data_IF_293120539746
#
_entry.id   IF_293120539746
#
_cell.length_a   1.000
_cell.length_b   1.000
_cell.length_c   1.000
_cell.angle_alpha   90.00
_cell.angle_beta   90.00
_cell.angle_gamma   90.00
#
_symmetry.space_group_name_H-M   'P 1'
#
loop_
_entity.id
_entity.type
_entity.pdbx_description
1 polymer ?
#
# COMPACT_ATOMS: atom_id res chain seq x y z
N UNK A 1 -19.12 -18.43 18.91
CA UNK A 1 -18.69 -17.89 17.75
C UNK A 1 -17.15 -17.97 17.49
N UNK A 2 -17.35 -18.37 15.94
CA UNK A 2 -15.69 -18.60 15.53
C UNK A 2 -15.04 -17.43 15.89
N UNK A 3 -13.87 -17.69 15.79
CA UNK A 3 -13.10 -17.12 15.88
C UNK A 3 -12.88 -15.71 14.66
N UNK A 4 -12.80 -14.83 14.80
CA UNK A 4 -13.21 -13.43 14.11
C UNK A 4 -11.91 -13.24 12.87
N UNK A 5 -10.99 -14.02 12.99
CA UNK A 5 -9.87 -14.24 12.27
C UNK A 5 -8.97 -15.17 12.17
N UNK A 6 -9.71 -16.04 11.20
CA UNK A 6 -9.17 -17.01 11.08
C UNK A 6 -7.36 -16.74 9.81
N UNK A 7 -6.70 -16.93 10.14
CA UNK A 7 -5.64 -15.84 9.29
C UNK A 7 -5.52 -17.04 7.20
N UNK A 8 -6.86 -17.91 7.36
CA UNK A 8 -6.75 -18.54 6.68
C UNK A 8 -8.02 -18.86 5.42
N UNK A 9 -8.79 -17.40 5.83
CA UNK A 9 -10.34 -16.61 5.43
C UNK A 9 -9.45 -16.79 3.34
N UNK A 10 -10.35 -17.71 2.60
CA UNK A 10 -9.58 -17.76 1.15
C UNK A 10 -9.35 -16.13 0.53
N UNK A 11 -10.28 -15.38 0.44
CA UNK A 11 -10.47 -13.68 0.44
C UNK A 11 -9.45 -13.10 0.80
N UNK A 12 -8.95 -13.42 1.96
CA UNK A 12 -7.97 -12.75 2.65
C UNK A 12 -6.54 -12.97 1.97
N UNK A 13 -6.57 -14.69 1.60
CA UNK A 13 -5.29 -15.29 0.56
C UNK A 13 -4.74 -14.61 -0.38
N UNK A 14 -6.49 -15.06 -0.97
CA UNK A 14 -6.45 -14.26 -2.48
C UNK A 14 -5.93 -12.45 -2.84
N UNK A 15 -6.44 -11.91 -1.48
CA UNK A 15 -5.87 -10.77 -1.44
C UNK A 15 -4.66 -9.93 -0.78
N UNK A 16 -3.68 -11.22 -0.06
CA UNK A 16 -2.25 -10.88 -0.17
C UNK A 16 -1.61 -11.56 -0.99
N UNK A 17 -2.01 -12.53 -1.93
CA UNK A 17 -1.29 -12.38 -3.24
C UNK A 17 -1.10 -11.73 -4.63
N UNK A 18 -2.21 -10.57 -3.96
CA UNK A 18 -1.91 -9.38 -5.11
C UNK A 18 -0.69 -8.18 -4.46
N UNK A 19 -0.36 -8.50 -3.53
CA UNK A 19 0.26 -7.84 -2.44
C UNK A 19 2.12 -7.84 -3.58
N UNK A 20 2.25 -7.48 -4.60
CA UNK A 20 3.41 -7.92 -5.14
C UNK A 20 3.69 -6.58 -6.49
N UNK A 21 5.20 -6.55 -6.94
CA UNK A 21 5.45 -5.36 -7.62
C UNK A 21 5.10 -3.72 -7.36
N UNK A 22 4.64 -3.36 -8.73
CA UNK A 22 4.98 -1.98 -7.90
C UNK A 22 3.49 -1.74 -7.40
N UNK A 23 3.33 -0.78 -6.10
CA UNK A 23 2.46 -0.38 -5.48
C UNK A 23 2.03 1.44 -5.52
N UNK A 24 1.07 1.80 -6.08
CA UNK A 24 1.34 3.71 -6.02
C UNK A 24 0.12 4.01 -4.82
N UNK A 25 0.61 4.84 -4.36
CA UNK A 25 -0.07 5.51 -3.24
C UNK A 25 -0.19 7.03 -3.87
N UNK A 26 -1.82 7.58 -3.68
CA UNK A 26 -2.08 8.77 -3.94
C UNK A 26 -1.14 9.73 -3.33
N UNK A 27 -0.84 10.97 -4.41
CA UNK A 27 -0.49 12.39 -3.89
C UNK A 27 -1.76 13.30 -2.76
N UNK A 28 -1.87 13.91 -1.64
CA UNK A 28 -2.52 14.79 -1.57
C UNK A 28 -2.73 15.61 -3.11
N UNK A 29 -4.41 15.42 -3.47
CA UNK A 29 -4.63 16.37 -4.11
C UNK A 29 -6.46 16.89 -3.94
N UNK A 30 -6.38 17.82 -3.87
CA UNK A 30 -7.86 18.77 -3.70
C UNK A 30 -8.63 18.46 -5.03
N UNK A 31 -8.24 18.28 -6.07
CA UNK A 31 -9.31 18.03 -7.56
C UNK A 31 -9.40 17.13 -7.71
N UNK A 32 -10.50 16.36 -7.17
CA UNK A 32 -10.99 15.17 -7.88
C UNK A 32 -10.81 14.28 -9.24
N UNK A 33 -11.39 15.63 -10.46
CA UNK A 33 -10.92 15.61 -11.74
C UNK A 33 -9.77 14.85 -11.96
N UNK A 34 -8.66 15.46 -11.41
CA UNK A 34 -7.33 15.14 -11.43
C UNK A 34 -6.76 14.33 -10.70
N UNK A 35 -6.96 14.33 -10.02
CA UNK A 35 -7.05 12.42 -8.81
C UNK A 35 -7.31 11.33 -9.73
N UNK A 36 -8.41 11.42 -9.99
CA UNK A 36 -9.06 10.49 -11.08
C UNK A 36 -8.00 10.31 -12.66
N UNK A 37 -8.01 11.55 -13.07
CA UNK A 37 -6.96 11.24 -14.45
C UNK A 37 -5.75 10.57 -14.39
N UNK A 38 -5.04 11.06 -13.15
CA UNK A 38 -3.61 10.45 -12.43
C UNK A 38 -3.93 8.97 -12.36
N UNK A 39 -5.04 8.67 -11.58
CA UNK A 39 -5.00 7.29 -11.39
C UNK A 39 -5.37 6.36 -12.35
N UNK A 40 -6.14 7.01 -13.74
CA UNK A 40 -6.44 6.33 -14.96
C UNK A 40 -5.35 5.77 -15.56
N UNK A 41 -4.81 6.73 -15.60
CA UNK A 41 -3.16 7.28 -16.54
C UNK A 41 -2.42 6.07 -15.70
N UNK A 42 -2.74 6.08 -14.25
CA UNK A 42 -1.35 4.77 -13.47
C UNK A 42 -1.88 3.48 -14.16
N UNK A 43 -3.15 3.40 -13.68
CA UNK A 43 -3.98 1.93 -13.83
C UNK A 43 -3.58 1.49 -15.03
N UNK A 44 -3.65 2.43 -16.32
CA UNK A 44 -3.51 1.96 -17.91
C UNK A 44 -2.31 1.94 -18.16
N UNK A 45 -1.15 1.97 -17.38
CA UNK A 45 0.48 2.09 -17.43
C UNK A 45 0.82 0.72 -17.11
N UNK A 46 -0.05 -0.22 -16.17
CA UNK A 46 -0.04 -1.53 -15.45
C UNK A 46 -0.58 -1.70 -14.26
N UNK A 47 -0.40 -0.26 -13.15
CA UNK A 47 -0.51 -0.62 -11.79
C UNK A 47 -1.38 -1.59 -11.51
N UNK A 48 -1.68 -2.07 -10.52
CA UNK A 48 -2.52 -3.00 -10.04
C UNK A 48 -2.62 -3.05 -8.68
N UNK A 49 -2.20 -2.22 -7.55
CA UNK A 49 -1.85 -1.47 -6.24
C UNK A 49 -2.28 -0.46 -6.28
N UNK A 50 -3.26 0.19 -5.46
CA UNK A 50 -3.81 1.27 -5.22
C UNK A 50 -3.83 1.68 -3.48
N UNK A 51 -3.21 2.54 -3.51
CA UNK A 51 -3.49 3.06 -1.98
C UNK A 51 -3.96 4.51 -1.70
N UNK A 52 -5.21 5.06 -1.58
CA UNK A 52 -6.05 6.82 -1.77
C UNK A 52 -5.36 7.05 -0.30
N UNK A 53 -4.30 7.83 -0.27
CA UNK A 53 -4.24 8.77 0.50
C UNK A 53 -4.10 9.91 0.24
N UNK A 54 -4.67 11.13 1.23
CA UNK A 54 -4.86 12.47 1.44
C UNK A 54 -5.35 13.15 2.21
N UNK A 55 -3.59 13.76 2.66
CA UNK A 55 -3.84 13.97 4.53
C UNK A 55 -4.29 15.60 4.45
N UNK A 56 -4.63 16.12 3.55
CA UNK A 56 -5.32 17.57 2.93
C UNK A 56 -6.31 17.59 2.82
N UNK A 57 -7.12 16.81 3.25
CA UNK A 57 -8.48 16.58 2.55
C UNK A 57 -9.77 16.58 3.87
N UNK A 58 -10.36 16.98 4.19
CA UNK A 58 -11.60 16.51 4.71
C UNK A 58 -12.44 15.17 4.39
N UNK A 59 -13.15 15.09 5.26
CA UNK A 59 -14.10 13.60 5.65
C UNK A 59 -14.80 13.75 4.12
N UNK A 60 -15.36 15.15 4.10
CA UNK A 60 -16.29 14.97 2.45
C UNK A 60 -15.54 14.86 1.38
N UNK A 61 -14.59 15.14 1.27
CA UNK A 61 -14.06 14.98 0.17
C UNK A 61 -13.79 13.89 0.10
N UNK A 62 -12.78 13.24 1.11
CA UNK A 62 -12.28 11.52 0.92
C UNK A 62 -13.13 11.29 0.41
N UNK A 63 -14.53 11.07 1.08
CA UNK A 63 -15.31 9.96 0.89
C UNK A 63 -15.69 10.30 -0.82
N UNK A 64 -15.98 11.60 -1.25
CA UNK A 64 -16.51 11.54 -2.61
C UNK A 64 -15.29 11.07 -3.53
N UNK A 65 -13.61 11.43 -2.90
CA UNK A 65 -13.08 10.33 -4.09
C UNK A 65 -12.91 9.53 -4.22
N UNK A 66 -13.18 8.72 -2.56
CA UNK A 66 -12.96 6.86 -2.44
C UNK A 66 -14.37 6.29 -3.34
N UNK A 67 -15.15 7.13 -3.12
CA UNK A 67 -16.65 6.41 -4.31
C UNK A 67 -16.09 6.71 -5.24
N UNK A 68 -15.57 7.72 -6.10
CA UNK A 68 -15.05 7.54 -7.32
C UNK A 68 -14.29 6.25 -7.79
N UNK A 69 -13.05 6.48 -6.84
CA UNK A 69 -11.63 5.52 -7.11
C UNK A 69 -12.39 4.12 -6.92
N UNK A 70 -13.25 4.10 -6.30
CA UNK A 70 -13.63 2.71 -6.24
C UNK A 70 -14.08 1.69 -7.65
N UNK A 71 -15.10 2.76 -8.32
CA UNK A 71 -15.47 2.26 -9.63
C UNK A 71 -14.28 2.23 -10.70
N UNK A 72 -13.18 3.00 -10.60
CA UNK A 72 -12.44 3.36 -11.68
C UNK A 72 -11.04 2.08 -11.04
N UNK A 73 -11.14 1.38 -9.96
CA UNK A 73 -9.90 0.48 -9.67
C UNK A 73 -10.71 -0.93 -9.91
N UNK A 74 -11.87 -1.27 -9.61
CA UNK A 74 -12.98 -1.85 -10.45
C UNK A 74 -12.54 -2.07 -12.02
N UNK A 75 -13.28 -1.49 -12.58
CA UNK A 75 -12.65 -1.35 -14.09
C UNK A 75 -11.25 -1.85 -14.56
N UNK A 76 -10.43 -1.25 -13.57
CA UNK A 76 -9.02 -1.73 -13.88
C UNK A 76 -8.78 -3.10 -13.35
N UNK A 77 -9.45 -3.94 -12.39
CA UNK A 77 -9.17 -5.19 -12.35
C UNK A 77 -8.27 -4.68 -10.76
N UNK A 78 -8.14 -3.21 -10.29
CA UNK A 78 -6.69 -2.93 -9.30
C UNK A 78 -7.74 -2.97 -7.98
N UNK A 79 -6.38 -3.46 -7.39
CA UNK A 79 -6.64 -3.40 -5.53
C UNK A 79 -6.91 -1.99 -5.04
N UNK A 80 -7.60 -1.42 -4.32
CA UNK A 80 -7.99 -0.02 -3.68
C UNK A 80 -7.65 -0.55 -1.83
N UNK A 81 -6.66 0.20 -1.88
CA UNK A 81 -6.53 0.53 -0.44
C UNK A 81 -6.78 1.52 -0.01
N UNK A 82 -7.34 1.75 1.19
CA UNK A 82 -7.57 3.34 2.22
C UNK A 82 -6.46 3.48 3.18
N UNK A 83 -5.99 4.47 2.96
CA UNK A 83 -4.47 4.63 4.05
C UNK A 83 -5.08 5.36 5.13
N UNK A 84 -5.30 4.95 6.69
CA UNK A 84 -5.42 5.09 8.11
C UNK A 84 -7.08 4.87 8.30
N UNK A 85 -7.86 5.68 7.60
CA UNK A 85 -9.61 5.85 7.78
C UNK A 85 -10.19 4.42 7.36
N UNK A 86 -10.17 3.20 8.73
CA UNK A 86 -10.79 1.65 8.13
C UNK A 86 -12.25 2.45 8.49
N UNK A 87 -12.73 3.10 9.04
CA UNK A 87 -13.75 3.28 9.75
C UNK A 87 -14.79 3.89 7.89
N UNK A 88 -13.99 5.14 7.17
CA UNK A 88 -14.43 5.28 6.48
C UNK A 88 -14.66 4.06 4.89
N UNK A 89 -13.53 3.26 4.79
CA UNK A 89 -13.49 2.13 4.23
C UNK A 89 -14.60 1.21 4.76
N UNK A 90 -15.13 1.45 6.03
CA UNK A 90 -15.94 -0.05 6.29
C UNK A 90 -17.41 0.33 5.54
N UNK A 91 -17.60 1.89 5.53
CA UNK A 91 -19.03 2.30 5.40
C UNK A 91 -19.26 2.45 4.12
N UNK A 92 -17.68 2.56 3.05
CA UNK A 92 -18.00 2.47 1.57
C UNK A 92 -17.96 0.88 1.19
N UNK A 93 -17.92 0.14 1.93
CA UNK A 93 -17.27 -1.13 1.60
C UNK A 93 -16.00 -1.22 0.62
N UNK A 94 -15.07 -0.75 1.13
CA UNK A 94 -13.61 -0.90 0.66
C UNK A 94 -13.22 -2.14 1.36
N UNK A 95 -12.76 -3.01 1.52
CA UNK A 95 -12.23 -4.33 2.76
C UNK A 95 -11.03 -4.09 2.35
N UNK A 96 -10.21 -3.41 1.76
CA UNK A 96 -8.56 -2.91 2.25
C UNK A 96 -8.24 -1.46 2.59
N UNK A 97 -6.89 -1.69 3.70
CA UNK A 97 -6.99 -0.76 4.83
C UNK A 97 -5.12 -0.77 4.55
N UNK A 98 -4.26 0.45 4.99
CA UNK A 98 -2.96 0.52 5.71
C UNK A 98 -2.87 1.33 6.78
N UNK A 99 -2.83 0.70 7.75
CA UNK A 99 -2.77 1.64 8.97
C UNK A 99 -1.14 1.95 10.16
N UNK A 100 -1.09 2.75 10.10
CA UNK A 100 0.53 3.35 10.86
C UNK A 100 -0.02 2.99 12.47
N UNK A 101 0.59 3.89 13.27
CA UNK A 101 0.29 3.40 14.54
C UNK A 101 -0.30 3.78 15.41
N UNK A 102 -0.14 4.89 15.29
CA UNK A 102 -2.01 5.81 15.51
C UNK A 102 -3.39 5.22 14.65
N UNK A 103 -3.56 4.80 13.94
CA UNK A 103 -4.64 4.85 13.11
C UNK A 103 -5.96 3.51 14.06
N UNK A 104 -5.61 3.62 14.71
CA UNK A 104 -6.47 2.61 15.68
C UNK A 104 -6.16 1.16 16.02
N UNK A 105 -6.99 0.27 16.43
CA UNK A 105 -6.90 -1.37 16.97
C UNK A 105 -7.07 -1.89 15.71
N UNK A 106 -6.07 -2.77 15.38
CA UNK A 106 -6.43 -3.52 13.80
C UNK A 106 -7.28 -4.75 13.84
N UNK A 107 -7.78 -5.26 14.97
CA UNK A 107 -8.69 -6.44 15.67
C UNK A 107 -10.02 -4.92 15.11
N UNK A 108 -10.08 -4.27 15.49
CA UNK A 108 -11.16 -3.39 15.62
C UNK A 108 -11.51 -3.39 14.20
N UNK A 109 -10.46 -2.97 13.29
CA UNK A 109 -10.58 -2.58 11.85
C UNK A 109 -11.05 -3.88 11.07
N UNK A 110 -10.31 -5.02 11.70
CA UNK A 110 -10.79 -6.60 10.78
C UNK A 110 -12.35 -6.64 11.33
N UNK A 111 -12.94 -6.42 12.51
CA UNK A 111 -14.35 -7.12 13.21
C UNK A 111 -15.01 -5.84 11.90
N UNK A 112 -15.21 -4.58 11.65
CA UNK A 112 -15.75 -3.72 11.32
C UNK A 112 -15.85 -4.04 9.25
N UNK A 113 -14.58 -4.53 8.81
CA UNK A 113 -14.19 -4.13 7.37
C UNK A 113 -15.00 -6.06 7.39
N UNK A 114 -14.85 -6.85 8.25
CA UNK A 114 -14.90 -7.74 7.86
C UNK A 114 -13.75 -9.05 7.60
N UNK A 115 -14.05 -10.88 7.98
CA UNK A 115 -12.89 -11.67 7.95
C UNK A 115 -12.40 -11.79 6.77
N UNK A 116 -12.93 -11.15 5.56
CA UNK A 116 -12.01 -11.29 4.37
C UNK A 116 -11.27 -10.16 3.82
N UNK A 117 -11.12 -9.46 4.79
CA UNK A 117 -10.36 -7.95 4.64
C UNK A 117 -8.81 -8.00 4.27
N UNK A 118 -8.26 -7.12 3.73
CA UNK A 118 -7.04 -7.07 4.12
C UNK A 118 -6.43 -5.80 4.43
N UNK A 119 -5.33 -6.10 5.68
CA UNK A 119 -4.93 -5.16 6.37
C UNK A 119 -3.31 -5.12 6.25
N UNK A 120 -2.92 -4.18 5.62
CA UNK A 120 -1.43 -4.15 5.66
C UNK A 120 -0.93 -3.06 7.31
N UNK A 121 0.50 -3.23 7.42
CA UNK A 121 0.63 -1.94 8.32
C UNK A 121 1.74 -1.28 8.32
N UNK A 122 2.23 -0.29 8.79
CA UNK A 122 3.69 0.26 8.60
C UNK A 122 4.31 -0.88 9.94
N UNK A 123 6.15 -0.85 9.82
CA UNK A 123 6.74 -0.98 10.38
C UNK A 123 7.70 -0.56 10.99
N UNK A 124 7.78 0.81 9.74
CA UNK A 124 9.03 1.15 9.94
C UNK A 124 10.58 0.53 9.82
N UNK A 125 11.32 0.42 10.64
CA UNK A 125 12.29 0.26 10.14
C UNK A 125 12.32 -1.23 11.70
N UNK A 126 11.74 -1.33 12.03
CA UNK A 126 11.35 -2.55 13.13
C UNK A 126 10.87 -3.90 13.14
N UNK A 127 11.75 -4.65 13.02
CA UNK A 127 12.05 -6.37 12.96
C UNK A 127 10.81 -6.68 14.15
N UNK A 128 11.03 -5.78 15.28
CA UNK A 128 10.05 -6.37 16.44
C UNK A 128 8.75 -6.12 16.09
N UNK A 129 8.35 -5.37 15.65
CA UNK A 129 7.29 -4.42 15.31
C UNK A 129 6.80 -5.63 13.96
N UNK A 130 7.04 -5.84 13.16
CA UNK A 130 6.89 -6.81 12.33
C UNK A 130 6.53 -8.35 12.92
N UNK A 131 7.64 -8.40 13.54
CA UNK A 131 6.94 -9.71 14.41
C UNK A 131 5.96 -9.88 15.53
N UNK A 132 5.75 -8.50 15.97
CA UNK A 132 4.27 -8.64 16.66
C UNK A 132 3.25 -8.36 16.14
N UNK A 133 3.08 -7.51 14.79
CA UNK A 133 2.38 -7.53 14.01
C UNK A 133 1.98 -8.37 13.46
N UNK A 134 2.55 -9.62 12.26
CA UNK A 134 2.24 -10.24 11.60
C UNK A 134 1.11 -11.21 12.13
N UNK A 135 1.06 -11.88 12.92
CA UNK A 135 -0.02 -12.00 13.43
C UNK A 135 -1.84 -12.29 13.07
N UNK A 136 -1.77 -10.70 13.05
CA UNK A 136 -3.20 -9.82 12.81
C UNK A 136 -3.04 -9.26 11.39
N UNK A 137 -2.01 -8.51 11.16
CA UNK A 137 -1.55 -8.21 9.73
C UNK A 137 -1.75 -8.93 8.77
N UNK A 138 -1.84 -8.57 7.24
CA UNK A 138 -2.03 -9.26 5.99
C UNK A 138 -0.97 -9.41 4.93
N UNK A 139 -0.33 -8.14 5.29
CA UNK A 139 1.03 -7.14 4.63
C UNK A 139 1.75 -6.54 5.75
N UNK A 140 3.08 -6.68 5.69
CA UNK A 140 3.95 -5.75 6.44
C UNK A 140 4.96 -4.40 5.24
N UNK A 141 5.00 -3.54 6.07
CA UNK A 141 5.80 -1.90 4.93
C UNK A 141 6.61 -1.81 5.97
N UNK A 142 7.64 -1.37 5.13
CA UNK A 142 8.92 -0.82 5.71
C UNK A 142 9.45 -0.11 5.17
N UNK A 143 10.11 1.51 5.85
CA UNK A 143 10.67 2.29 4.90
C UNK A 143 11.40 3.36 6.23
N UNK A 144 11.52 4.78 5.98
CA UNK A 144 11.69 5.05 4.45
C UNK A 144 13.37 4.21 3.92
N UNK A 145 13.11 3.55 3.00
CA UNK A 145 14.12 3.05 2.37
C UNK A 145 15.29 3.97 2.20
N UNK A 146 15.08 4.90 1.23
CA UNK A 146 15.97 6.01 0.24
C UNK A 146 15.23 7.47 1.23
N UNK A 147 16.25 8.81 0.35
CA UNK A 147 16.06 10.04 1.14
C UNK A 147 15.02 10.24 0.26
N UNK A 148 13.89 11.48 0.70
CA UNK A 148 12.90 11.47 0.09
C UNK A 148 12.22 12.88 0.08
N UNK A 149 12.03 13.80 -0.35
CA UNK A 149 11.52 15.09 -0.40
C UNK A 149 10.06 15.14 1.07
N UNK A 150 9.53 13.99 0.91
CA UNK A 150 8.79 14.18 2.11
C UNK A 150 9.31 13.83 3.87
N UNK A 151 9.97 13.21 3.76
CA UNK A 151 10.83 13.00 4.92
C UNK A 151 12.30 13.27 5.03
N UNK A 152 12.51 14.52 5.30
CA UNK A 152 14.11 14.40 4.96
C UNK A 152 15.55 14.20 6.29
N UNK A 153 14.53 14.13 7.17
CA UNK A 153 15.85 13.84 7.97
C UNK A 153 15.41 12.29 9.37
N UNK A 154 14.86 11.19 8.15
CA UNK A 154 14.36 10.06 8.87
C UNK A 154 15.16 9.03 8.29
N UNK A 155 16.18 8.25 8.95
CA UNK A 155 17.05 7.77 8.98
C UNK A 155 16.89 6.61 7.87
N UNK A 156 17.27 6.05 6.79
CA UNK A 156 17.14 5.58 5.88
C UNK A 156 16.93 3.92 6.41
N UNK A 157 16.07 3.47 6.29
CA UNK A 157 16.01 1.43 6.87
C UNK A 157 16.81 1.46 5.32
N UNK A 158 17.75 0.26 6.34
CA UNK A 158 18.52 -0.57 5.52
C UNK A 158 17.81 -1.53 4.92
N UNK A 159 18.16 -1.77 3.05
CA UNK A 159 17.67 -3.26 2.28
C UNK A 159 17.67 -4.32 3.13
N UNK A 160 18.39 -4.46 3.90
CA UNK A 160 19.08 -5.87 4.69
C UNK A 160 17.90 -6.37 6.07
N UNK A 161 17.29 -4.97 5.91
CA UNK A 161 15.75 -5.65 6.87
C UNK A 161 15.16 -6.19 6.20
N UNK A 162 14.90 -6.35 4.83
CA UNK A 162 14.18 -7.66 4.63
C UNK A 162 14.70 -8.78 4.69
N UNK A 163 15.71 -9.28 4.36
CA UNK A 163 16.44 -10.59 4.18
C UNK A 163 16.32 -10.89 6.25
N UNK A 164 16.42 -10.07 7.25
CA UNK A 164 16.42 -10.01 8.60
C UNK A 164 15.05 -10.78 8.72
N UNK A 165 13.86 -9.75 8.58
CA UNK A 165 11.93 -9.98 8.28
C UNK A 165 11.98 -11.56 7.74
N UNK A 166 12.51 -12.01 6.49
CA UNK A 166 12.39 -13.17 6.30
C UNK A 166 13.05 -14.24 6.44
N UNK A 167 14.02 -14.02 7.68
CA UNK A 167 14.43 -15.41 7.90
C UNK A 167 13.25 -15.39 9.87
N UNK A 168 12.77 -14.55 9.35
CA UNK A 168 11.61 -15.25 10.73
C UNK A 168 10.38 -15.63 10.13
N UNK A 169 10.28 -15.96 9.27
CA UNK A 169 9.33 -16.82 8.50
C UNK A 169 8.23 -16.56 8.39
N UNK A 170 7.55 -15.47 8.53
CA UNK A 170 6.85 -14.64 8.85
C UNK A 170 4.91 -15.03 8.14
N UNK A 171 5.44 -15.50 6.80
CA UNK A 171 4.43 -15.51 5.75
C UNK A 171 3.55 -14.81 5.38
N UNK A 172 4.08 -13.50 5.50
CA UNK A 172 2.95 -12.10 5.02
C UNK A 172 4.14 -11.59 4.27
N UNK A 173 3.48 -11.05 3.00
CA UNK A 173 4.48 -10.03 1.75
C UNK A 173 5.04 -8.94 2.68
N UNK A 174 5.84 -8.46 2.29
CA UNK A 174 7.07 -7.58 2.63
C UNK A 174 6.89 -6.17 1.32
N UNK A 175 6.40 -5.22 2.28
CA UNK A 175 6.14 -4.03 1.16
C UNK A 175 7.51 -2.43 1.54
N UNK A 176 8.13 -2.43 0.45
CA UNK A 176 8.94 -1.49 0.94
C UNK A 176 8.57 0.00 0.27
N UNK A 177 8.72 1.00 1.11
CA UNK A 177 8.22 2.46 0.63
C UNK A 177 9.87 3.31 1.07
N UNK A 178 9.23 4.55 0.61
CA UNK A 178 10.29 5.67 0.64
C UNK A 178 11.16 6.04 -0.34
N UNK A 179 11.36 7.10 -0.90
CA UNK A 179 12.52 7.22 -2.08
C UNK A 179 12.31 6.63 -3.14
N UNK A 180 11.64 5.64 -3.32
CA UNK A 180 11.90 4.46 -4.56
C UNK A 180 11.22 5.25 -6.15
N UNK A 181 11.84 5.07 -6.77
CA UNK A 181 11.87 5.19 -8.25
C UNK A 181 12.15 4.21 -9.39
N UNK A 182 11.81 4.17 -10.37
CA UNK A 182 12.86 3.21 -11.76
C UNK A 182 14.29 3.10 -11.52
N UNK A 183 14.82 3.62 -11.26
CA UNK A 183 15.77 3.18 -10.99
C UNK A 183 16.77 2.04 -9.64
N UNK A 184 15.89 2.54 -8.75
CA UNK A 184 16.69 1.38 -7.70
C UNK A 184 15.06 0.89 -7.27
N UNK A 185 13.68 0.50 -7.66
CA UNK A 185 13.01 -0.29 -7.37
C UNK A 185 13.63 -1.82 -7.56
N UNK A 186 14.37 -1.63 -8.43
CA UNK A 186 14.81 -3.39 -8.44
C UNK A 186 15.57 -3.85 -7.30
N UNK A 187 16.47 -3.10 -6.78
CA UNK A 187 17.50 -3.24 -5.47
C UNK A 187 16.46 -3.40 -4.40
N UNK A 188 14.95 -2.60 -4.14
CA UNK A 188 14.06 -3.22 -3.07
C UNK A 188 13.37 -4.82 -3.40
N UNK A 189 13.20 -5.07 -4.56
CA UNK A 189 12.49 -6.17 -4.88
C UNK A 189 13.75 -7.85 -4.67
N UNK A 190 14.90 -6.90 -5.14
CA UNK A 190 16.07 -8.15 -5.20
C UNK A 190 16.48 -8.47 -3.54
N UNK A 191 16.16 -7.31 -2.71
CA UNK A 191 16.64 -7.04 -1.29
C UNK A 191 15.29 -8.10 -0.44
N UNK A 192 14.37 -8.70 -1.20
CA UNK A 192 12.99 -9.40 -0.71
C UNK A 192 12.27 -8.87 -0.77
N UNK A 193 11.65 -7.47 -0.65
CA UNK A 193 10.36 -6.70 -0.80
C UNK A 193 9.28 -7.54 -2.00
N UNK A 194 8.58 -7.73 -1.81
CA UNK A 194 7.71 -8.82 -2.51
C UNK A 194 6.95 -7.33 -3.36
N UNK A 195 6.53 -5.83 -2.88
CA UNK A 195 6.37 -4.83 -3.74
C UNK A 195 7.13 -3.47 -2.94
N UNK A 196 7.05 -3.00 -3.69
CA UNK A 196 7.47 -1.36 -4.00
C UNK A 196 6.27 -0.21 -4.14
N UNK A 197 6.46 0.65 -3.23
CA UNK A 197 5.19 1.95 -2.92
C UNK A 197 6.03 3.07 -3.48
N UNK A 198 5.24 3.73 -4.05
CA UNK A 198 6.00 4.73 -4.88
C UNK A 198 4.49 5.30 -4.67
N UNK A 199 5.11 6.98 -4.34
CA UNK A 199 3.71 8.41 -4.55
C UNK A 199 4.80 9.46 -5.88
N UNK A 200 5.52 10.42 -5.25
CA UNK A 200 6.19 11.01 -6.05
C UNK A 200 7.18 10.61 -7.64
N UNK A 201 7.77 9.63 -7.65
CA UNK A 201 8.33 9.13 -8.50
C UNK A 201 6.74 8.32 -9.90
N UNK A 202 5.95 8.31 -9.23
CA UNK A 202 4.53 8.57 -9.99
C UNK A 202 3.81 9.61 -10.47
N UNK A 203 3.48 9.91 -9.51
CA UNK A 203 2.35 11.19 -9.96
C UNK A 203 2.98 12.79 -9.63
N UNK A 204 3.93 12.60 -9.79
CA UNK A 204 4.86 14.23 -9.89
C UNK A 204 5.47 14.41 -10.97
N UNK A 205 4.93 13.50 -11.89
CA UNK A 205 5.46 13.32 -13.07
C UNK A 205 4.79 14.25 -14.11
N UNK A 206 5.13 14.51 -15.31
CA UNK A 206 4.10 15.13 -16.60
C UNK A 206 3.62 14.16 -16.69
N UNK A 207 4.08 13.09 -17.17
CA UNK A 207 3.26 11.74 -17.53
C UNK A 207 3.20 10.68 -17.24
N UNK A 208 1.93 10.61 -16.33
CA UNK A 208 1.94 9.57 -15.20
C UNK A 208 1.73 8.12 -15.64
N UNK A 209 0.99 7.88 -16.93
CA UNK A 209 0.66 6.62 -17.86
C UNK A 209 2.62 6.29 -18.02
N UNK A 210 3.34 6.63 -18.23
CA UNK A 210 4.74 6.92 -19.10
C UNK A 210 5.74 6.44 -17.71
N UNK A 211 5.22 6.97 -16.90
CA UNK A 211 5.95 6.79 -15.55
C UNK A 211 5.93 5.42 -14.89
N UNK A 212 4.37 5.01 -14.87
CA UNK A 212 4.00 3.70 -14.43
C UNK A 212 4.62 2.49 -15.10
N UNK A 213 4.63 2.83 -16.55
CA UNK A 213 5.15 1.87 -17.24
C UNK A 213 6.51 1.92 -17.53
N UNK A 214 7.65 2.27 -17.22
CA UNK A 214 9.33 2.68 -16.68
C UNK A 214 9.30 1.69 -15.28
N UNK A 215 8.20 2.13 -14.23
CA UNK A 215 8.20 1.51 -12.65
C UNK A 215 8.07 0.27 -13.15
N UNK A 216 6.48 -0.47 -13.48
CA UNK A 216 6.45 -1.57 -13.98
C UNK A 216 7.59 -2.30 -14.79
N UNK A 217 8.23 -1.96 -15.81
CA UNK A 217 9.41 -2.52 -16.73
C UNK A 217 10.38 -2.53 -15.81
N UNK A 218 10.69 -2.25 -14.72
CA UNK A 218 11.98 -1.95 -13.97
C UNK A 218 11.54 -2.80 -12.72
N UNK A 219 10.57 -3.22 -12.17
CA UNK A 219 9.74 -4.27 -11.14
C UNK A 219 9.71 -5.67 -11.76
N UNK A 220 9.91 -5.70 -13.26
CA UNK A 220 9.75 -7.04 -13.55
C UNK A 220 10.82 -7.57 -14.15
N UNK A 221 12.55 -6.77 -13.75
CA UNK A 221 13.78 -7.33 -14.16
C UNK A 221 14.24 -7.76 -13.16
N UNK A 222 13.85 -7.76 -11.99
CA UNK A 222 14.07 -7.99 -10.98
C UNK A 222 13.85 -9.72 -9.94
#
# INVERSE_FOLDING_TARGET
>A
MPPVSSPDHPERQARRALIHGVYAITADEGDTTRLLADVEAALSGGIRILQYRNKLAGSALKRQQLEALKGVCEQHRALLIVNDDWRLAAELGIDAVHLGEDDGDIEEARRALGPGSLIGVSCYASVERARALAPVADYLAFGALFASGTKPLARPAPLSLFREVQALSLARPLVGIGGIDADNIGSVLDAGADAAAVIGSLFRQGDVRAAAQRLVAAAARS
#
